data_IF_220716462896
#
_entry.id   IF_220716462896
#
_cell.length_a   1.000
_cell.length_b   1.000
_cell.length_c   1.000
_cell.angle_alpha   90.00
_cell.angle_beta   90.00
_cell.angle_gamma   90.00
#
_symmetry.space_group_name_H-M   'P 1'
#
loop_
_entity.id
_entity.type
_entity.pdbx_description
1 polymer ?
#
# COMPACT_ATOMS: atom_id res chain seq x y z
N UNK A 1 14.28 -34.73 -7.33
CA UNK A 1 15.44 -34.05 -6.90
C UNK A 1 15.79 -33.05 -7.91
N UNK A 2 16.18 -32.77 -8.71
CA UNK A 2 17.00 -32.06 -9.81
C UNK A 2 16.04 -30.86 -10.16
N UNK A 3 14.21 -31.08 -10.76
CA UNK A 3 12.98 -30.79 -10.96
C UNK A 3 12.82 -30.04 -9.76
N UNK A 4 12.58 -30.37 -8.81
CA UNK A 4 12.32 -30.13 -7.28
C UNK A 4 13.26 -28.45 -6.94
N UNK A 5 14.33 -28.63 -7.00
CA UNK A 5 15.52 -27.81 -6.66
C UNK A 5 15.20 -26.61 -7.74
N UNK A 6 15.01 -26.78 -9.09
CA UNK A 6 14.86 -25.67 -9.86
C UNK A 6 13.54 -25.08 -10.04
N UNK A 7 12.72 -26.08 -9.88
CA UNK A 7 11.08 -24.87 -9.31
C UNK A 7 11.36 -23.99 -8.42
N UNK A 8 11.45 -24.64 -7.33
CA UNK A 8 11.95 -23.91 -5.63
C UNK A 8 13.09 -22.70 -5.68
N UNK A 9 13.54 -22.65 -6.86
CA UNK A 9 14.64 -21.50 -7.05
C UNK A 9 13.87 -20.21 -8.17
N UNK A 10 13.62 -21.00 -8.75
CA UNK A 10 11.88 -19.83 -10.04
C UNK A 10 11.22 -19.63 -9.24
N UNK A 11 10.76 -20.60 -8.10
CA UNK A 11 9.28 -19.52 -6.92
C UNK A 11 10.38 -19.05 -6.19
N UNK A 12 11.39 -18.77 -5.72
CA UNK A 12 12.51 -17.63 -4.93
C UNK A 12 12.62 -16.57 -5.17
N UNK A 13 13.26 -16.49 -6.76
CA UNK A 13 13.33 -15.54 -7.61
C UNK A 13 11.61 -14.68 -8.13
N UNK A 14 10.56 -15.04 -8.52
CA UNK A 14 9.20 -14.65 -8.82
C UNK A 14 8.81 -13.86 -7.57
N UNK A 15 8.84 -14.62 -6.35
CA UNK A 15 8.90 -14.28 -4.88
C UNK A 15 9.32 -12.84 -4.44
N UNK A 16 10.89 -13.13 -4.55
CA UNK A 16 11.60 -11.65 -4.53
C UNK A 16 11.60 -10.85 -5.63
N UNK A 17 11.53 -10.80 -6.68
CA UNK A 17 10.73 -10.02 -7.84
C UNK A 17 9.45 -9.13 -7.23
N UNK A 18 8.43 -9.42 -7.07
CA UNK A 18 7.28 -9.61 -6.49
C UNK A 18 7.04 -8.31 -5.14
N UNK A 19 8.04 -8.96 -4.08
CA UNK A 19 8.40 -8.51 -2.67
C UNK A 19 9.34 -7.12 -3.21
N UNK A 20 9.85 -6.78 -4.17
CA UNK A 20 10.90 -5.74 -4.14
C UNK A 20 9.31 -4.79 -5.22
N UNK A 21 9.24 -4.76 -6.43
CA UNK A 21 7.90 -4.41 -6.59
C UNK A 21 6.90 -3.91 -5.75
N UNK A 22 6.82 -4.44 -5.04
CA UNK A 22 5.59 -3.83 -4.10
C UNK A 22 6.29 -3.47 -2.60
N UNK A 23 7.45 -3.30 -2.38
CA UNK A 23 8.11 -2.22 -1.55
C UNK A 23 8.09 -1.24 -2.39
N UNK A 24 8.57 -1.23 -3.75
CA UNK A 24 8.85 0.18 -4.51
C UNK A 24 7.93 0.58 -4.79
N UNK A 25 7.07 -0.02 -5.20
CA UNK A 25 5.25 1.04 -5.27
C UNK A 25 4.52 1.64 -4.38
N UNK A 26 4.57 0.63 -2.81
CA UNK A 26 4.34 1.39 -1.87
C UNK A 26 4.70 2.56 -1.26
N UNK A 27 6.35 2.72 -1.62
CA UNK A 27 7.06 3.65 -0.84
C UNK A 27 7.00 4.82 -1.62
N UNK A 28 6.70 4.65 -3.58
CA UNK A 28 6.40 5.45 -3.97
C UNK A 28 4.83 6.46 -3.67
N UNK A 29 3.98 5.36 -3.46
CA UNK A 29 2.32 5.89 -2.53
C UNK A 29 2.65 6.81 -1.49
N UNK A 30 3.23 6.07 -0.32
CA UNK A 30 3.21 6.84 0.77
C UNK A 30 4.26 8.31 0.27
N UNK A 31 5.47 8.42 -0.50
CA UNK A 31 5.83 9.26 -0.97
C UNK A 31 5.09 10.42 -1.44
N UNK A 32 4.60 9.87 -2.32
CA UNK A 32 3.36 10.79 -3.31
C UNK A 32 2.72 11.35 -2.07
N UNK A 33 1.85 10.75 -1.16
CA UNK A 33 0.82 11.51 -0.40
C UNK A 33 1.36 11.59 0.46
N UNK A 34 1.99 12.22 0.84
CA UNK A 34 3.16 12.62 2.37
C UNK A 34 3.01 14.29 1.15
N UNK A 35 4.11 14.08 0.21
CA UNK A 35 3.96 15.39 -0.47
C UNK A 35 3.48 15.66 -0.95
N UNK A 36 2.30 15.50 -1.26
CA UNK A 36 1.20 16.46 -2.00
C UNK A 36 0.48 17.23 -0.81
N UNK A 37 0.62 16.23 0.36
CA UNK A 37 0.41 17.14 1.33
C UNK A 37 0.78 18.37 2.04
N UNK A 38 1.96 18.05 1.67
CA UNK A 38 3.58 18.97 2.16
C UNK A 38 2.92 20.30 1.35
N UNK A 39 3.14 19.90 -0.13
CA UNK A 39 2.33 20.72 -1.13
C UNK A 39 1.79 21.62 -0.74
N UNK A 40 0.94 21.09 0.22
CA UNK A 40 -1.29 21.84 0.13
C UNK A 40 -0.20 22.64 1.71
N UNK A 41 0.38 22.24 1.93
CA UNK A 41 0.85 23.13 3.39
C UNK A 41 1.64 24.23 2.97
N UNK A 42 2.70 24.09 1.83
CA UNK A 42 3.88 25.19 1.58
C UNK A 42 3.56 25.79 0.50
N UNK A 43 2.77 25.82 -0.29
CA UNK A 43 2.37 26.04 -1.72
C UNK A 43 0.97 27.33 -1.38
N UNK A 44 0.88 28.43 -0.96
CA UNK A 44 0.14 29.13 -0.72
C UNK A 44 -0.88 29.19 -1.48
N UNK A 45 -0.54 29.69 -2.94
CA UNK A 45 -1.06 29.73 -3.82
C UNK A 45 -2.08 28.71 -4.53
N UNK A 46 -1.36 27.61 -4.53
CA UNK A 46 -2.42 26.76 -4.37
C UNK A 46 -3.31 26.13 -3.55
N UNK A 47 -2.77 26.45 -2.40
CA UNK A 47 -3.76 26.45 -0.91
C UNK A 47 -4.89 27.30 -1.15
N UNK A 48 -4.81 28.09 -1.85
CA UNK A 48 -5.69 29.79 -1.50
C UNK A 48 -6.48 29.02 -3.19
N UNK A 49 -5.93 29.10 -4.23
CA UNK A 49 -7.18 28.63 -5.66
C UNK A 49 -7.90 27.10 -4.90
N UNK A 50 -7.40 26.25 -3.95
CA UNK A 50 -8.05 24.99 -3.78
C UNK A 50 -9.60 25.37 -3.16
N UNK A 51 -9.56 26.22 -1.82
CA UNK A 51 -10.25 27.08 -0.98
C UNK A 51 -10.84 27.40 -2.06
N UNK A 52 -10.76 28.47 -2.85
CA UNK A 52 -12.02 29.54 -3.47
C UNK A 52 -12.50 28.39 -4.13
N UNK A 53 -11.87 27.47 -4.85
CA UNK A 53 -12.97 26.31 -5.25
C UNK A 53 -13.57 25.84 -4.33
N UNK A 54 -13.81 25.02 -3.30
CA UNK A 54 -14.08 24.81 -2.35
C UNK A 54 -13.56 23.13 -2.02
N UNK A 55 -12.75 22.99 -2.61
CA UNK A 55 -12.06 21.78 -2.92
C UNK A 55 -11.06 20.78 -2.18
N UNK A 56 -10.53 21.78 -0.92
CA UNK A 56 -9.25 21.37 0.08
C UNK A 56 -9.69 20.21 0.45
N UNK A 57 -10.60 20.13 1.58
CA UNK A 57 -11.13 18.88 1.81
C UNK A 57 -11.16 17.37 1.36
N UNK A 58 -12.00 17.68 0.07
CA UNK A 58 -11.70 16.63 -0.58
C UNK A 58 -10.43 15.99 -0.80
N UNK A 59 -9.05 17.18 -1.50
CA UNK A 59 -8.19 16.64 -1.81
C UNK A 59 -7.43 16.36 -0.67
N UNK A 60 -7.34 17.15 0.15
CA UNK A 60 -6.53 16.62 1.36
C UNK A 60 -7.19 15.04 2.19
N UNK A 61 -8.91 14.67 1.96
CA UNK A 61 -9.12 13.60 2.59
C UNK A 61 -8.73 12.59 1.68
N UNK A 62 -8.04 12.83 0.19
CA UNK A 62 -8.21 11.60 -0.88
C UNK A 62 -6.28 11.43 -0.43
N UNK A 63 -5.82 12.25 -0.05
CA UNK A 63 -4.07 11.68 0.32
C UNK A 63 -4.29 11.20 1.19
N UNK A 64 -4.79 11.70 2.46
CA UNK A 64 -4.41 11.03 4.12
C UNK A 64 -5.52 9.54 3.79
N UNK A 65 -6.34 9.50 3.16
CA UNK A 65 -6.96 8.10 2.52
C UNK A 65 -6.15 7.33 1.64
N UNK A 66 -5.24 7.60 0.78
CA UNK A 66 -4.18 6.60 0.57
C UNK A 66 -3.28 6.56 0.75
N UNK A 67 -2.63 7.27 1.85
CA UNK A 67 -1.08 7.33 2.59
C UNK A 67 -2.22 5.73 4.23
N UNK A 68 -3.30 6.50 4.28
CA UNK A 68 -4.11 5.45 5.43
C UNK A 68 -3.84 4.30 4.95
N UNK A 69 -4.38 3.69 3.61
CA UNK A 69 -4.85 2.35 2.96
C UNK A 69 -3.32 1.90 3.21
N UNK A 70 -2.04 2.47 2.81
CA UNK A 70 -0.54 2.00 2.46
C UNK A 70 -0.40 1.45 3.68
N UNK A 71 -0.62 2.44 5.00
CA UNK A 71 0.10 1.90 6.11
C UNK A 71 -0.64 0.73 6.57
N UNK A 72 -2.00 0.72 6.41
CA UNK A 72 -2.55 -0.43 7.07
C UNK A 72 -2.32 -1.28 6.19
N UNK A 73 -2.39 -1.86 4.99
CA UNK A 73 -1.95 -2.93 4.38
C UNK A 73 -0.34 -3.04 4.85
N UNK A 74 0.75 -2.44 4.80
CA UNK A 74 1.82 -2.69 5.09
C UNK A 74 1.78 -3.13 6.51
N UNK A 75 0.94 -3.19 7.64
CA UNK A 75 0.96 -3.71 8.75
C UNK A 75 0.17 -4.79 8.94
N UNK A 76 -0.75 -4.95 8.04
CA UNK A 76 -1.15 -6.27 7.85
C UNK A 76 -0.31 -7.30 7.39
N UNK A 77 0.29 -7.01 6.17
CA UNK A 77 1.65 -7.77 5.66
C UNK A 77 2.58 -8.08 6.85
N UNK A 78 2.72 -7.17 7.88
CA UNK A 78 4.43 -7.41 8.45
C UNK A 78 3.39 -8.06 9.48
N UNK A 79 2.04 -7.81 10.30
CA UNK A 79 2.01 -9.05 11.52
C UNK A 79 1.35 -10.56 10.69
N UNK A 80 0.84 -10.39 9.04
CA UNK A 80 0.49 -12.05 8.47
C UNK A 80 1.90 -12.61 8.37
N UNK A 81 3.27 -11.89 7.95
CA UNK A 81 4.19 -12.88 8.17
C UNK A 81 5.02 -12.85 9.11
N UNK A 82 4.98 -11.90 10.32
CA UNK A 82 5.30 -12.64 11.64
C UNK A 82 4.39 -13.95 12.48
N UNK A 83 3.32 -14.20 12.02
CA UNK A 83 2.83 -14.99 12.72
C UNK A 83 2.91 -16.72 11.41
N UNK A 84 2.52 -16.60 10.35
CA UNK A 84 3.54 -17.15 9.30
C UNK A 84 5.63 -17.97 10.20
N UNK A 85 5.42 -16.76 9.76
CA UNK A 85 7.49 -16.84 10.69
C UNK A 85 7.37 -17.67 11.51
N UNK A 86 6.96 -17.12 13.01
CA UNK A 86 6.76 -18.05 14.36
C UNK A 86 5.78 -19.27 14.66
N UNK A 87 4.77 -19.75 13.19
CA UNK A 87 4.86 -21.20 13.36
C UNK A 87 5.97 -21.83 12.40
N UNK A 88 6.71 -21.49 11.36
CA UNK A 88 7.79 -21.76 10.73
C UNK A 88 8.85 -22.52 11.66
N UNK A 89 9.23 -21.32 12.92
CA UNK A 89 10.09 -21.65 14.04
C UNK A 89 9.11 -22.70 15.29
N UNK A 90 8.24 -22.61 15.71
CA UNK A 90 7.93 -23.06 16.58
C UNK A 90 6.50 -24.20 15.90
N UNK A 91 6.42 -25.76 15.53
CA UNK A 91 5.66 -25.98 14.52
C UNK A 91 4.51 -26.64 15.63
N UNK A 92 4.32 -26.35 17.02
CA UNK A 92 3.38 -26.22 17.85
C UNK A 92 1.98 -25.02 17.26
N UNK A 93 3.20 -23.95 17.19
CA UNK A 93 2.00 -22.80 17.11
C UNK A 93 1.43 -22.55 15.76
N UNK A 94 1.86 -23.87 14.54
CA UNK A 94 0.93 -24.01 13.46
C UNK A 94 -0.78 -24.03 13.56
N UNK A 95 -0.87 -24.81 14.91
CA UNK A 95 -1.93 -25.21 15.11
C UNK A 95 -2.99 -24.25 15.57
N UNK A 96 -2.41 -22.88 16.25
CA UNK A 96 -3.31 -22.20 17.03
C UNK A 96 -4.01 -21.25 15.69
N UNK A 97 -5.59 -20.75 16.34
CA UNK A 97 -6.74 -20.06 15.87
C UNK A 97 -5.56 -18.71 15.13
N UNK A 98 -4.62 -18.17 15.74
CA UNK A 98 -3.83 -16.72 15.33
C UNK A 98 -3.35 -17.27 13.96
N UNK A 99 -3.02 -18.26 13.79
CA UNK A 99 -1.94 -19.11 12.97
C UNK A 99 -2.26 -19.01 11.61
N UNK A 100 -3.87 -19.86 11.54
CA UNK A 100 -4.49 -19.85 10.90
C UNK A 100 -5.38 -19.02 10.43
N UNK A 101 -5.56 -18.18 11.25
CA UNK A 101 -6.34 -16.62 10.48
C UNK A 101 -5.45 -16.05 9.88
N UNK A 102 -3.79 -15.76 10.24
CA UNK A 102 -3.08 -15.17 9.61
C UNK A 102 -2.37 -15.19 8.25
N UNK A 103 -1.85 -17.26 8.23
CA UNK A 103 -1.70 -17.62 7.54
C UNK A 103 -3.20 -17.55 5.97
N UNK A 104 -4.24 -17.97 6.46
CA UNK A 104 -5.34 -17.42 5.84
C UNK A 104 -5.07 -16.03 4.86
N UNK A 105 -5.01 -14.77 5.54
CA UNK A 105 -5.02 -13.84 5.33
C UNK A 105 -3.64 -13.94 3.96
N UNK A 106 -2.21 -14.33 4.45
CA UNK A 106 -1.41 -14.32 3.57
C UNK A 106 -1.33 -14.82 1.91
N UNK A 107 -2.31 -15.77 2.21
CA UNK A 107 -2.67 -16.27 0.85
C UNK A 107 -3.80 -15.51 0.13
N UNK A 108 -4.41 -14.72 0.62
CA UNK A 108 -5.27 -13.18 -0.04
C UNK A 108 -4.28 -12.47 -0.43
N UNK A 109 -3.76 -12.59 -1.52
CA UNK A 109 -3.08 -11.25 -2.38
C UNK A 109 -3.47 -10.40 -2.75
N UNK A 110 -5.19 -10.58 -3.43
CA UNK A 110 -6.65 -10.19 -3.89
C UNK A 110 -6.37 -8.59 -3.27
N UNK A 111 -6.09 -9.00 -1.49
CA UNK A 111 -6.08 -7.81 -0.90
C UNK A 111 -5.49 -6.51 -1.00
N UNK A 112 -4.13 -7.06 -1.56
CA UNK A 112 -3.09 -6.04 -1.48
C UNK A 112 -3.39 -5.34 -3.26
N UNK A 113 -3.91 -5.47 -3.96
CA UNK A 113 -3.93 -5.45 -5.39
C UNK A 113 -5.26 -4.55 -4.78
N UNK A 114 -6.17 -4.55 -4.56
CA UNK A 114 -7.43 -3.79 -4.54
C UNK A 114 -7.38 -2.42 -3.46
N UNK A 115 -6.31 -3.01 -2.54
CA UNK A 115 -6.03 -1.95 -1.85
C UNK A 115 -5.09 -0.59 -2.88
N UNK A 116 -3.83 -1.17 -3.50
CA UNK A 116 -3.32 -0.59 -4.09
C UNK A 116 -3.93 0.07 -5.07
N UNK A 117 -5.04 -0.09 -6.05
CA UNK A 117 -6.21 0.09 -7.04
C UNK A 117 -6.65 1.39 -6.37
N UNK A 118 -7.41 1.06 -5.15
CA UNK A 118 -7.81 1.79 -4.39
C UNK A 118 -7.27 3.12 -4.09
N UNK A 119 -5.68 2.96 -3.43
CA UNK A 119 -5.34 4.15 -2.93
C UNK A 119 -5.10 4.99 -4.52
N UNK A 120 -4.24 4.23 -5.91
CA UNK A 120 -4.28 4.72 -6.97
C UNK A 120 -5.29 5.61 -7.59
N UNK A 121 -6.47 5.26 -7.33
CA UNK A 121 -7.93 6.30 -7.56
C UNK A 121 -7.47 7.22 -6.79
N UNK A 122 -7.49 7.02 -5.39
CA UNK A 122 -7.32 8.60 -4.85
C UNK A 122 -6.37 9.49 -4.91
N UNK A 123 -5.11 9.22 -5.37
CA UNK A 123 -4.34 10.04 -5.54
C UNK A 123 -4.38 10.55 -7.15
N UNK A 124 -4.69 9.93 -8.29
CA UNK A 124 -4.95 10.05 -9.33
C UNK A 124 -6.83 11.00 -9.34
N UNK A 125 -7.66 10.94 -8.10
CA UNK A 125 -8.77 11.80 -8.18
C UNK A 125 -7.78 13.03 -7.84
N UNK A 126 -7.23 13.34 -6.96
CA UNK A 126 -6.35 14.64 -6.02
C UNK A 126 -5.89 15.33 -6.96
N UNK A 127 -4.95 14.39 -8.54
CA UNK A 127 -4.04 14.96 -9.22
C UNK A 127 -4.90 15.71 -10.74
N UNK A 128 -6.19 15.13 -10.39
CA UNK A 128 -7.23 15.54 -11.46
C UNK A 128 -7.96 17.01 -10.81
N UNK A 129 -8.08 17.21 -9.39
CA UNK A 129 -9.05 18.29 -9.07
C UNK A 129 -7.68 19.03 -8.49
N UNK A 130 -6.81 19.02 -8.50
CA UNK A 130 -5.37 19.63 -8.14
C UNK A 130 -4.94 20.80 -9.63
N UNK A 131 -5.15 19.69 -10.77
CA UNK A 131 -4.83 20.01 -12.15
C UNK A 131 -5.76 20.80 -12.68
N UNK A 132 -7.26 20.84 -12.37
CA UNK A 132 -8.30 21.59 -13.30
C UNK A 132 -8.50 22.82 -12.72
N UNK A 133 -8.06 22.83 -10.58
CA UNK A 133 -7.96 24.33 -10.47
C UNK A 133 -7.00 25.07 -10.87
N UNK A 134 -5.44 24.23 -11.06
CA UNK A 134 -4.43 25.08 -11.81
C UNK A 134 -4.31 26.11 -13.14
N UNK A 135 -5.35 24.67 -14.06
CA UNK A 135 -5.90 25.42 -14.95
C UNK A 135 -6.80 26.78 -15.81
N UNK A 136 -7.66 26.65 -14.76
CA UNK A 136 -8.69 27.61 -14.46
C UNK A 136 -8.21 29.43 -13.87
#
# INVERSE_FOLDING_TARGET
MAREKKGNLTAHAYFQSYAEYNRILRSWFVAFGIGGLALLLVEEKLRTALIVAGEVRLVVALFLSGVALQILIAGLNKYANWYCYAGEDEPAYQRTAAYRFWSGITRQFIIDVLVDIATTVCFFSAIGILFSVFTH
#
